data_IF_354419079085
#
_entry.id   IF_354419079085
#
_cell.length_a   1.000
_cell.length_b   1.000
_cell.length_c   1.000
_cell.angle_alpha   90.00
_cell.angle_beta   90.00
_cell.angle_gamma   90.00
#
_symmetry.space_group_name_H-M   'P 1'
#
loop_
_entity.id
_entity.type
_entity.pdbx_description
1 polymer ?
#
# COMPACT_ATOMS: atom_id res chain seq x y z
N UNK A 1 70.25 -6.61 -44.68
CA UNK A 1 69.79 -7.76 -45.78
C UNK A 1 69.46 -9.14 -44.86
N UNK A 2 68.01 -8.92 -44.33
CA UNK A 2 67.29 -10.40 -43.44
C UNK A 2 68.01 -10.66 -42.59
N UNK A 3 67.13 -11.28 -41.64
CA UNK A 3 66.58 -12.27 -41.15
C UNK A 3 65.62 -12.53 -39.55
N UNK A 4 64.13 -12.55 -39.34
CA UNK A 4 63.73 -12.65 -38.26
C UNK A 4 63.69 -13.87 -37.39
N UNK A 5 63.98 -14.66 -36.21
CA UNK A 5 63.64 -15.70 -35.29
C UNK A 5 62.82 -15.37 -34.20
N UNK A 6 61.74 -15.88 -34.05
CA UNK A 6 60.87 -16.14 -32.52
C UNK A 6 61.26 -17.32 -31.73
N UNK A 7 61.16 -17.42 -30.39
CA UNK A 7 60.96 -18.65 -29.57
C UNK A 7 61.31 -18.86 -28.58
N UNK A 8 60.48 -18.81 -27.88
CA UNK A 8 59.74 -19.18 -26.79
C UNK A 8 60.89 -19.25 -25.24
N UNK A 9 59.79 -19.43 -24.15
CA UNK A 9 60.56 -20.14 -22.79
C UNK A 9 58.88 -20.61 -21.66
N UNK A 10 58.91 -21.77 -21.81
CA UNK A 10 57.92 -22.17 -20.81
C UNK A 10 58.10 -22.42 -19.36
N UNK A 11 57.54 -23.26 -18.62
CA UNK A 11 57.80 -23.62 -17.11
C UNK A 11 57.15 -23.36 -15.78
N UNK A 12 56.76 -23.29 -14.44
CA UNK A 12 55.85 -25.06 -14.67
C UNK A 12 55.33 -24.26 -12.98
N UNK A 13 53.90 -24.73 -12.84
CA UNK A 13 53.20 -25.51 -11.51
C UNK A 13 53.67 -24.88 -10.27
N UNK A 14 52.67 -24.29 -9.56
CA UNK A 14 52.65 -24.63 -7.86
C UNK A 14 51.15 -24.08 -7.51
N UNK A 15 50.31 -25.49 -6.82
CA UNK A 15 48.97 -25.69 -6.48
C UNK A 15 49.38 -24.81 -4.90
N UNK A 16 48.80 -23.98 -4.33
CA UNK A 16 48.06 -24.36 -2.91
C UNK A 16 46.56 -23.18 -2.93
N UNK A 17 45.50 -23.59 -2.47
CA UNK A 17 44.85 -23.62 -1.45
C UNK A 17 44.40 -21.41 -1.48
N UNK A 18 43.18 -21.24 -1.89
CA UNK A 18 41.86 -20.53 -1.20
C UNK A 18 40.54 -20.95 -0.41
N UNK A 19 40.50 -20.59 0.46
CA UNK A 19 39.34 -21.66 1.08
C UNK A 19 38.16 -20.45 1.01
N UNK A 20 36.52 -20.99 0.54
CA UNK A 20 35.30 -20.94 1.06
C UNK A 20 35.24 -18.89 1.20
N UNK A 21 34.85 -18.62 0.37
CA UNK A 21 33.31 -17.94 0.63
C UNK A 21 32.28 -18.14 -0.02
N UNK A 22 31.11 -19.36 0.14
CA UNK A 22 30.21 -19.59 0.17
C UNK A 22 29.14 -18.07 0.33
N UNK A 23 29.19 -17.04 -0.45
CA UNK A 23 27.79 -16.26 -0.04
C UNK A 23 26.64 -16.88 -1.02
N UNK A 24 25.82 -17.49 0.04
CA UNK A 24 24.66 -17.80 0.00
C UNK A 24 23.11 -17.52 -0.14
N UNK A 25 23.47 -16.09 0.38
CA UNK A 25 22.97 -14.84 0.19
C UNK A 25 22.53 -13.50 -0.84
N UNK A 26 21.47 -13.51 -1.16
CA UNK A 26 20.96 -12.72 -2.05
C UNK A 26 20.72 -11.07 -1.31
N UNK A 27 21.80 -10.29 -1.66
CA UNK A 27 22.17 -9.16 -0.92
C UNK A 27 20.36 -8.08 -0.50
N UNK A 28 20.07 -8.03 0.95
CA UNK A 28 18.77 -7.23 1.03
C UNK A 28 18.99 -6.38 -0.18
N UNK A 29 18.15 -6.46 -0.86
CA UNK A 29 17.59 -5.24 -1.82
C UNK A 29 17.80 -3.98 -1.24
N UNK A 30 19.21 -3.19 -1.90
CA UNK A 30 18.90 -1.56 -2.07
C UNK A 30 17.96 -1.24 -2.27
N UNK A 31 16.75 -1.26 -1.81
CA UNK A 31 15.63 -0.57 -2.30
C UNK A 31 16.32 1.50 -2.14
N UNK A 32 16.97 1.61 -3.79
CA UNK A 32 17.57 3.10 -4.46
C UNK A 32 15.85 3.53 -3.75
N UNK A 33 15.99 4.67 -2.76
CA UNK A 33 15.47 5.51 -2.56
C UNK A 33 15.13 6.52 -3.64
N UNK A 34 15.04 6.37 -4.51
CA UNK A 34 14.98 7.88 -5.30
C UNK A 34 14.47 8.80 -4.95
N UNK A 35 15.39 10.09 -4.26
CA UNK A 35 14.25 10.93 -3.71
C UNK A 35 13.58 11.59 -4.69
N UNK A 36 12.53 11.23 -5.12
CA UNK A 36 11.45 12.10 -5.19
C UNK A 36 10.93 13.09 -3.89
N UNK A 37 11.91 14.20 -3.98
CA UNK A 37 11.02 15.24 -3.27
C UNK A 37 9.42 14.89 -3.28
N UNK A 38 8.23 14.21 -2.63
CA UNK A 38 7.73 14.07 -2.15
C UNK A 38 6.54 15.11 -1.66
N UNK A 39 5.70 16.15 -1.64
CA UNK A 39 5.47 16.89 -1.48
C UNK A 39 4.68 16.68 -0.35
N UNK A 40 4.51 15.78 0.24
CA UNK A 40 4.12 14.94 1.14
C UNK A 40 5.03 14.70 2.19
N UNK A 41 6.11 14.59 2.42
CA UNK A 41 7.08 14.52 2.81
C UNK A 41 7.78 15.88 3.17
N UNK A 42 7.26 16.74 2.69
CA UNK A 42 7.58 18.18 3.43
C UNK A 42 6.59 18.90 3.88
N UNK A 43 5.22 18.25 4.48
CA UNK A 43 3.95 18.47 5.24
C UNK A 43 4.55 18.96 6.69
N UNK A 44 4.40 19.77 7.12
CA UNK A 44 4.12 19.63 8.54
C UNK A 44 3.27 18.59 9.29
N UNK A 45 2.82 18.56 10.82
CA UNK A 45 2.22 17.98 11.25
C UNK A 45 0.50 18.68 11.05
N UNK A 46 1.05 20.11 11.76
CA UNK A 46 -0.39 20.60 11.35
C UNK A 46 -1.20 20.43 10.15
N UNK A 47 -0.37 20.30 9.18
CA UNK A 47 -0.96 20.54 7.38
C UNK A 47 -1.06 18.81 7.11
N UNK A 48 0.04 17.96 7.69
CA UNK A 48 -0.74 16.91 7.80
C UNK A 48 -2.01 16.53 7.95
N UNK A 49 -2.34 17.06 9.34
CA UNK A 49 -3.55 16.98 9.81
C UNK A 49 -5.07 17.46 8.94
N UNK A 50 -4.69 18.79 8.77
CA UNK A 50 -5.56 19.76 8.00
C UNK A 50 -5.81 19.03 6.68
N UNK A 51 -4.97 18.48 5.85
CA UNK A 51 -5.58 17.89 4.55
C UNK A 51 -6.14 16.52 5.01
N UNK A 52 -5.98 15.48 5.88
CA UNK A 52 -6.52 14.49 6.49
C UNK A 52 -7.76 14.85 7.01
N UNK A 53 -8.24 16.20 7.25
CA UNK A 53 -9.53 16.01 7.97
C UNK A 53 -10.40 16.86 6.38
N UNK A 54 -9.87 17.74 5.56
CA UNK A 54 -10.41 17.69 4.74
C UNK A 54 -10.66 17.11 3.57
N UNK A 55 -9.80 16.21 3.39
CA UNK A 55 -10.24 14.40 3.00
C UNK A 55 -11.11 13.74 4.04
N UNK A 56 -12.00 13.89 4.49
CA UNK A 56 -12.86 12.85 5.30
C UNK A 56 -13.67 12.65 3.87
N UNK A 57 -14.45 11.60 3.70
CA UNK A 57 -15.34 11.08 3.13
C UNK A 57 -16.88 11.34 3.73
N UNK A 58 -18.00 11.51 2.60
CA UNK A 58 -19.16 11.73 3.34
C UNK A 58 -20.03 10.53 3.98
N UNK A 59 -20.78 10.98 5.13
CA UNK A 59 -21.40 9.85 5.59
C UNK A 59 -22.34 9.50 4.98
N UNK A 60 -22.52 8.20 4.98
CA UNK A 60 -23.23 7.52 4.06
C UNK A 60 -24.34 6.80 4.91
N UNK A 61 -25.46 6.16 4.62
CA UNK A 61 -26.53 5.70 5.72
C UNK A 61 -27.13 4.68 4.97
N UNK A 62 -27.38 3.20 5.61
CA UNK A 62 -27.92 2.37 4.59
C UNK A 62 -30.02 2.76 4.07
N UNK A 63 -30.16 2.08 3.10
CA UNK A 63 -31.51 2.99 2.55
C UNK A 63 -32.40 2.00 3.20
N UNK A 64 -32.79 1.67 4.22
CA UNK A 64 -33.01 0.68 4.96
C UNK A 64 -34.83 1.59 5.11
N UNK A 65 -35.62 0.86 4.39
CA UNK A 65 -37.27 0.48 4.95
C UNK A 65 -38.02 0.33 5.61
N UNK A 66 -38.56 0.49 6.70
CA UNK A 66 -39.07 0.47 7.91
C UNK A 66 -40.56 -0.11 7.26
N UNK A 67 -40.60 0.05 6.49
CA UNK A 67 -42.16 -0.42 5.82
C UNK A 67 -41.61 -2.19 5.32
N UNK A 68 -40.69 -2.14 5.01
CA UNK A 68 -40.42 -3.90 4.46
C UNK A 68 -40.18 -4.63 5.43
N UNK A 69 -40.76 -6.16 5.18
CA UNK A 69 -40.35 -7.56 6.08
C UNK A 69 -38.30 -7.57 6.78
N UNK A 70 -38.43 -7.55 7.42
CA UNK A 70 -36.70 -7.64 8.15
C UNK A 70 -36.89 -8.98 8.43
N UNK A 71 -35.51 -9.66 7.88
CA UNK A 71 -35.05 -10.49 7.44
C UNK A 71 -33.08 -10.74 7.64
N UNK A 72 -32.84 -11.95 7.43
CA UNK A 72 -31.44 -11.75 7.27
C UNK A 72 -30.66 -11.22 6.17
N UNK A 73 -31.03 -12.15 5.01
CA UNK A 73 -30.87 -11.88 3.55
C UNK A 73 -31.09 -10.68 2.94
N UNK A 74 -31.79 -9.62 3.72
CA UNK A 74 -32.19 -7.69 3.61
C UNK A 74 -31.51 -7.00 4.05
N UNK A 75 -31.37 -7.54 5.51
CA UNK A 75 -29.77 -7.12 6.25
C UNK A 75 -28.78 -7.10 5.82
N UNK A 76 -28.46 -8.08 4.78
CA UNK A 76 -26.61 -8.57 4.21
C UNK A 76 -26.92 -8.04 3.01
N UNK A 77 -28.09 -7.78 2.19
CA UNK A 77 -28.43 -6.70 0.82
C UNK A 77 -28.19 -5.13 1.52
N UNK A 78 -28.31 -4.59 2.20
CA UNK A 78 -28.12 -3.15 2.51
C UNK A 78 -27.23 -3.14 3.26
N UNK A 79 -26.44 -3.98 3.64
CA UNK A 79 -24.72 -3.84 4.02
C UNK A 79 -24.01 -3.98 3.18
N UNK A 80 -24.27 -4.20 1.99
CA UNK A 80 -23.25 -4.87 0.86
C UNK A 80 -23.60 -3.66 0.09
N UNK A 81 -24.92 -3.21 0.14
CA UNK A 81 -24.99 -2.30 -0.84
C UNK A 81 -24.46 -0.73 -0.13
N UNK A 82 -24.44 -0.42 0.86
CA UNK A 82 -24.12 0.05 1.68
C UNK A 82 -22.54 0.37 1.66
N UNK A 83 -21.70 -0.76 1.36
CA UNK A 83 -20.09 -0.73 1.28
C UNK A 83 -19.60 -0.35 -0.25
N UNK A 84 -20.56 -0.90 -1.25
CA UNK A 84 -20.62 -0.69 -2.49
C UNK A 84 -20.80 0.71 -2.63
N UNK A 85 -21.31 1.32 -1.91
CA UNK A 85 -21.49 3.06 -2.09
C UNK A 85 -20.49 3.58 -1.59
N UNK A 86 -19.82 3.11 -0.12
CA UNK A 86 -18.71 3.45 0.88
C UNK A 86 -17.45 3.35 0.26
N UNK A 87 -17.33 2.10 -0.30
CA UNK A 87 -16.08 2.05 -0.95
C UNK A 87 -15.87 3.02 -2.42
N UNK A 88 -16.61 4.12 -3.56
CA UNK A 88 -16.67 4.77 -3.98
C UNK A 88 -16.21 6.11 -2.94
N UNK A 89 -16.58 6.36 -2.16
CA UNK A 89 -15.73 7.53 -1.17
C UNK A 89 -14.77 7.46 -0.98
N UNK A 90 -14.26 6.26 -0.34
CA UNK A 90 -13.11 5.15 -0.17
C UNK A 90 -11.73 5.49 -1.20
N UNK A 91 -12.19 5.26 -1.86
CA UNK A 91 -11.42 5.53 -3.56
C UNK A 91 -11.11 7.12 -4.03
N UNK A 92 -12.20 7.80 -3.57
CA UNK A 92 -11.98 8.97 -3.54
C UNK A 92 -11.12 9.98 -2.43
N UNK A 93 -11.63 9.29 -1.50
CA UNK A 93 -10.66 9.65 0.00
C UNK A 93 -9.15 9.57 0.29
N UNK A 94 -8.56 8.56 -0.79
CA UNK A 94 -7.49 7.63 -0.83
C UNK A 94 -6.64 8.92 -1.68
N UNK A 95 -6.81 8.85 -2.96
CA UNK A 95 -6.22 9.91 -3.97
C UNK A 95 -6.08 11.40 -3.35
N UNK A 96 -7.11 11.90 -1.70
CA UNK A 96 -6.40 12.66 -1.14
C UNK A 96 -5.31 12.81 0.59
N UNK A 97 -5.74 11.57 0.63
CA UNK A 97 -4.53 11.30 1.26
C UNK A 97 -2.61 11.83 0.49
N UNK A 98 -2.25 12.87 1.91
CA UNK A 98 -1.02 13.09 1.47
C UNK A 98 0.02 11.98 0.77
N UNK A 99 0.66 11.58 -0.57
CA UNK A 99 1.52 10.26 -0.86
C UNK A 99 0.65 9.46 -1.42
N UNK A 100 -0.46 8.80 -1.29
CA UNK A 100 -1.36 8.05 -1.82
C UNK A 100 -0.73 8.11 -3.29
N UNK A 101 -1.42 9.20 -3.75
CA UNK A 101 -1.27 9.36 -5.34
C UNK A 101 0.41 9.34 -6.32
N UNK A 102 1.25 9.10 -4.84
CA UNK A 102 2.91 9.20 -5.05
C UNK A 102 3.80 7.77 -5.72
N UNK A 103 2.76 6.42 -4.92
CA UNK A 103 2.37 5.65 -5.72
C UNK A 103 2.11 5.06 -6.86
N UNK A 104 2.42 3.78 -7.12
CA UNK A 104 2.22 3.19 -8.55
C UNK A 104 0.84 2.78 -8.59
N UNK A 105 -0.26 2.92 -9.41
CA UNK A 105 -1.05 3.12 -9.88
C UNK A 105 -1.66 1.12 -9.17
N UNK A 106 -0.61 0.46 -9.30
CA UNK A 106 -0.73 -1.06 -8.90
C UNK A 106 -0.79 -0.79 -7.78
N UNK A 107 0.08 -0.54 -7.03
CA UNK A 107 0.16 -0.20 -5.72
C UNK A 107 -1.07 0.68 -4.70
N UNK A 108 -1.80 1.10 -5.50
CA UNK A 108 -2.47 2.08 -4.90
C UNK A 108 -3.92 1.08 -4.95
N UNK A 109 -3.89 0.49 -6.00
CA UNK A 109 -5.36 -0.76 -5.86
C UNK A 109 -4.54 -1.81 -5.09
N UNK A 110 -3.68 -2.07 -4.81
CA UNK A 110 -3.33 -3.15 -4.34
C UNK A 110 -3.18 -3.25 -2.40
N UNK A 111 -3.35 -1.88 -2.58
CA UNK A 111 -3.08 -1.22 -0.90
C UNK A 111 -4.90 -1.15 -0.09
N UNK A 112 -5.57 -0.57 -1.39
CA UNK A 112 -7.25 -0.87 -1.23
C UNK A 112 -8.09 -1.94 -1.32
N UNK A 113 -7.43 -3.19 -2.13
CA UNK A 113 -7.91 -4.19 -1.79
C UNK A 113 -7.74 -5.12 -0.65
N UNK A 114 -6.34 -4.75 -0.08
CA UNK A 114 -6.22 -5.21 1.31
C UNK A 114 -7.11 -4.50 2.52
N UNK A 115 -6.73 -3.37 2.54
CA UNK A 115 -7.51 -2.58 3.83
C UNK A 115 -9.23 -2.04 3.73
N UNK A 116 -9.40 -2.21 1.97
CA UNK A 116 -10.90 -1.27 2.60
C UNK A 116 -12.00 -1.98 3.51
N UNK A 117 -11.90 -3.23 4.10
CA UNK A 117 -12.58 -3.42 5.22
C UNK A 117 -11.97 -3.35 6.21
N UNK A 118 -11.39 -3.52 6.51
CA UNK A 118 -10.53 -2.58 7.94
C UNK A 118 -11.00 -1.18 8.24
N UNK A 119 -10.68 -0.33 6.88
CA UNK A 119 -11.26 1.02 6.77
C UNK A 119 -13.01 0.94 6.91
N UNK A 120 -13.26 0.42 6.02
CA UNK A 120 -15.21 0.26 6.91
C UNK A 120 -15.20 0.09 7.97
N UNK A 121 -14.61 -0.81 9.04
CA UNK A 121 -14.87 -1.00 10.13
C UNK A 121 -14.54 0.15 10.97
N UNK A 122 -13.28 0.53 10.83
CA UNK A 122 -12.52 1.58 11.88
C UNK A 122 -13.73 3.26 11.55
N UNK A 123 -14.19 3.32 10.64
CA UNK A 123 -15.20 4.37 10.07
C UNK A 123 -16.73 4.02 11.06
N UNK A 124 -17.16 3.11 10.70
CA UNK A 124 -18.17 2.24 11.33
C UNK A 124 -18.52 2.49 13.29
N UNK A 125 -16.69 2.00 13.42
CA UNK A 125 -16.89 1.94 14.74
C UNK A 125 -16.68 3.45 15.34
N UNK A 126 -15.48 4.71 14.72
CA UNK A 126 -15.50 5.67 14.99
C UNK A 126 -17.16 6.53 15.25
N UNK A 127 -18.35 6.21 14.02
CA UNK A 127 -19.21 6.75 14.46
C UNK A 127 -20.17 6.17 15.19
N UNK A 128 -20.17 5.31 15.67
CA UNK A 128 -20.67 4.14 17.10
C UNK A 128 -20.14 4.47 18.30
N UNK A 129 -19.00 5.43 18.63
CA UNK A 129 -18.68 5.95 19.36
C UNK A 129 -19.71 6.17 20.77
N UNK A 130 -20.34 7.14 19.95
CA UNK A 130 -21.89 7.40 21.18
C UNK A 130 -23.07 7.33 21.29
N UNK A 131 -22.60 5.45 20.84
CA UNK A 131 -23.67 4.89 20.60
C UNK A 131 -23.80 3.22 21.15
N UNK A 132 -23.78 3.12 22.91
CA UNK A 132 -23.32 1.75 22.94
C UNK A 132 -24.21 0.65 23.08
N UNK A 133 -23.65 -0.40 22.47
CA UNK A 133 -24.43 -1.92 21.91
C UNK A 133 -25.56 -1.38 20.67
N UNK A 134 -25.09 -0.75 19.86
CA UNK A 134 -25.33 0.10 18.86
C UNK A 134 -24.38 0.09 17.57
N UNK A 135 -24.82 -0.41 16.30
CA UNK A 135 -23.80 0.55 15.43
C UNK A 135 -24.52 1.29 14.34
N UNK A 136 -23.69 2.07 13.71
CA UNK A 136 -24.62 3.02 13.14
C UNK A 136 -23.89 2.73 11.73
N UNK A 137 -25.65 2.13 10.73
CA UNK A 137 -25.02 1.47 9.18
C UNK A 137 -25.97 2.53 8.73
#
# INVERSE_FOLDING_TARGET
>A
KRQRDDGEGRSEVGSSGDVRASSLWPSPLLIKHAKKNSPALSLTADQMVSALLEAEPPIIYSDYDPSRPFSEASMMGLLTNLADRELVHMINWAKRVPGFVDLSLHDQVHLLECAWLEILMIGLVWRSMEHPGKLQF
#
